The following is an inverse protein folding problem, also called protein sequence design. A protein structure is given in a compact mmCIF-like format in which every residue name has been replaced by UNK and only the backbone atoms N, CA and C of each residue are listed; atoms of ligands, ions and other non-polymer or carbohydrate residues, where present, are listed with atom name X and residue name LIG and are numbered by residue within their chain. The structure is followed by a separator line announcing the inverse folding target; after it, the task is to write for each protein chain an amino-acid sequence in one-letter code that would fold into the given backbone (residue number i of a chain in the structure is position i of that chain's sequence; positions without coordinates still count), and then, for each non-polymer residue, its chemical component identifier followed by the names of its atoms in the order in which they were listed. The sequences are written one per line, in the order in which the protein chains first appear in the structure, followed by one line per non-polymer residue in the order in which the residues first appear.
data_IF_482792708562
#
_entry.id   IF_482792708562
#
_cell.length_a   1.000
_cell.length_b   1.000
_cell.length_c   1.000
_cell.angle_alpha   90.00
_cell.angle_beta   90.00
_cell.angle_gamma   90.00
#
_symmetry.space_group_name_H-M   'P 1'
#
loop_
_entity.id
_entity.type
_entity.pdbx_description
1 polymer ?
#
# COMPACT_ATOMS: atom_id res chain seq x y z
N UNK A 1 -27.12 2.97 6.86
CA UNK A 1 -26.81 2.15 6.09
C UNK A 1 -28.25 1.04 5.82
N UNK A 2 -28.50 0.94 4.90
CA UNK A 2 -29.86 0.50 4.46
C UNK A 2 -29.94 -0.11 2.93
N UNK A 3 -30.57 -1.16 2.35
CA UNK A 3 -30.55 -1.70 1.08
C UNK A 3 -32.04 -1.41 0.43
N UNK A 4 -32.69 -1.78 -1.36
CA UNK A 4 -33.86 -1.69 -1.18
C UNK A 4 -33.91 -0.34 -2.27
N UNK A 5 -32.69 -0.43 -2.91
CA UNK A 5 -32.79 1.53 -3.67
C UNK A 5 -32.47 0.75 -5.38
N UNK A 6 -31.55 1.82 -5.84
CA UNK A 6 -31.47 1.24 -7.00
C UNK A 6 -30.58 0.34 -7.28
N UNK A 7 -30.10 -0.21 -6.54
CA UNK A 7 -29.27 -1.60 -6.79
C UNK A 7 -30.57 -2.42 -6.92
N UNK A 8 -31.37 -2.44 -6.70
CA UNK A 8 -32.14 -3.92 -6.31
C UNK A 8 -33.85 -3.84 -7.50
N UNK A 9 -34.06 -2.71 -8.19
CA UNK A 9 -35.29 -2.72 -9.33
C UNK A 9 -35.23 -0.92 -9.50
N UNK A 10 -35.79 -0.65 -10.34
CA UNK A 10 -37.07 0.37 -10.86
C UNK A 10 -37.23 1.33 -9.79
N UNK A 11 -37.93 0.44 -8.82
CA UNK A 11 -38.79 0.85 -7.72
C UNK A 11 -38.12 1.77 -6.93
N UNK A 12 -36.99 0.70 -6.99
CA UNK A 12 -35.55 0.99 -5.50
C UNK A 12 -35.22 2.91 -5.98
N UNK A 13 -34.95 2.51 -7.82
CA UNK A 13 -34.10 3.63 -8.50
C UNK A 13 -35.19 5.13 -8.16
N UNK A 14 -36.47 4.50 -7.82
CA UNK A 14 -37.61 5.66 -8.06
C UNK A 14 -37.47 6.49 -6.78
N UNK A 15 -37.00 5.61 -5.35
CA UNK A 15 -37.23 5.86 -4.12
C UNK A 15 -35.80 6.27 -3.82
N UNK A 16 -34.84 6.06 -4.52
CA UNK A 16 -33.63 6.15 -4.27
C UNK A 16 -33.40 7.98 -4.60
N UNK A 17 -34.14 8.63 -6.10
CA UNK A 17 -34.37 9.88 -6.73
C UNK A 17 -35.49 10.86 -5.43
N UNK A 18 -36.23 10.37 -4.99
CA UNK A 18 -36.93 10.99 -4.21
C UNK A 18 -36.47 10.97 -2.47
N UNK A 19 -35.44 10.02 -2.49
CA UNK A 19 -34.64 10.37 -0.88
C UNK A 19 -33.96 11.34 -1.18
N UNK A 20 -33.00 11.59 -2.43
CA UNK A 20 -32.14 12.23 -2.86
C UNK A 20 -32.90 13.88 -2.74
N UNK A 21 -33.76 14.00 -3.10
CA UNK A 21 -34.56 15.22 -3.66
C UNK A 21 -34.87 15.85 -2.16
N UNK A 22 -35.48 14.85 -0.89
CA UNK A 22 -35.68 15.33 0.22
C UNK A 22 -34.70 15.55 1.29
N UNK A 23 -33.48 15.20 0.86
CA UNK A 23 -32.18 15.32 1.06
C UNK A 23 -31.86 16.85 1.16
N UNK A 24 -31.74 17.35 -0.27
CA UNK A 24 -31.14 18.53 -1.06
C UNK A 24 -31.78 19.48 -0.53
N UNK A 25 -33.35 19.45 -0.27
CA UNK A 25 -34.55 20.50 -0.11
C UNK A 25 -33.96 20.77 1.84
N UNK A 26 -33.03 20.35 2.12
CA UNK A 26 -33.56 20.14 3.99
C UNK A 26 -31.78 20.30 3.80
N UNK A 27 -31.07 20.87 3.46
CA UNK A 27 -29.16 20.87 3.12
C UNK A 27 -28.55 20.09 3.66
N UNK A 28 -29.00 18.56 3.15
CA UNK A 28 -28.36 17.52 4.30
C UNK A 28 -27.81 16.64 2.69
N UNK A 29 -26.42 16.10 2.83
CA UNK A 29 -25.98 15.24 1.92
C UNK A 29 -25.79 13.79 2.81
N UNK A 30 -25.75 12.94 1.43
CA UNK A 30 -25.71 11.15 1.42
C UNK A 30 -24.55 10.54 1.09
N UNK A 31 -24.20 9.49 1.97
CA UNK A 31 -23.45 8.91 1.69
C UNK A 31 -23.99 7.67 1.45
N UNK A 32 -24.12 6.67 0.79
CA UNK A 32 -25.28 5.74 0.17
C UNK A 32 -25.82 5.67 -0.87
N UNK A 33 -26.86 5.24 -0.77
CA UNK A 33 -27.40 4.15 0.30
C UNK A 33 -26.54 2.67 0.39
N UNK A 34 -27.24 1.89 0.79
CA UNK A 34 -26.04 0.37 0.36
C UNK A 34 -25.07 0.58 0.68
N UNK A 35 -24.81 0.91 2.22
CA UNK A 35 -23.45 1.07 2.27
C UNK A 35 -22.77 0.88 3.73
N UNK A 36 -22.01 0.09 3.95
CA UNK A 36 -21.22 -0.36 5.23
C UNK A 36 -21.19 0.68 6.32
N UNK A 37 -21.43 2.13 5.55
CA UNK A 37 -21.01 3.38 6.39
C UNK A 37 -19.44 3.74 6.05
N UNK A 38 -19.32 5.04 7.31
CA UNK A 38 -18.08 5.80 7.58
C UNK A 38 -17.03 5.93 8.77
N UNK A 39 -15.67 5.66 9.01
CA UNK A 39 -15.29 5.92 9.70
C UNK A 39 -14.39 7.21 9.71
N UNK A 40 -14.13 8.29 10.73
CA UNK A 40 -12.99 8.85 10.84
C UNK A 40 -12.11 8.84 11.89
N UNK A 41 -11.38 7.94 12.21
CA UNK A 41 -9.94 7.19 12.95
C UNK A 41 -9.60 8.28 13.71
N UNK A 42 -9.78 9.46 13.19
CA UNK A 42 -8.16 10.62 13.79
C UNK A 42 -9.58 11.49 14.77
N UNK A 43 -10.71 11.18 14.57
CA UNK A 43 -11.45 11.93 15.54
C UNK A 43 -12.24 11.18 16.18
N UNK A 44 -12.58 9.65 16.24
CA UNK A 44 -13.01 8.90 17.10
C UNK A 44 -14.80 8.83 16.45
N UNK A 45 -14.56 9.23 15.20
CA UNK A 45 -16.12 9.59 14.71
C UNK A 45 -16.64 8.19 13.99
N UNK A 46 -17.73 7.34 13.90
CA UNK A 46 -17.97 6.29 13.09
C UNK A 46 -19.81 6.20 13.07
N UNK A 47 -19.70 6.22 11.86
CA UNK A 47 -21.13 5.78 11.50
C UNK A 47 -21.08 4.62 10.75
N UNK A 48 -21.28 3.63 11.09
CA UNK A 48 -21.33 1.87 10.33
C UNK A 48 -22.32 1.15 11.06
N UNK A 49 -22.29 -0.24 9.53
CA UNK A 49 -22.97 -1.24 10.65
C UNK A 49 -22.63 -1.38 11.70
N UNK A 50 -24.19 -1.90 12.45
CA UNK A 50 -24.30 -2.28 14.26
C UNK A 50 -23.69 -3.45 14.16
N UNK A 51 -21.84 -3.44 14.25
CA UNK A 51 -21.59 -4.01 15.30
C UNK A 51 -20.48 -4.41 15.67
N UNK A 52 -20.29 -5.24 16.85
CA UNK A 52 -19.06 -5.00 17.60
C UNK A 52 -17.81 -5.59 17.17
N UNK A 53 -17.39 -5.17 16.32
CA UNK A 53 -16.24 -5.08 15.19
C UNK A 53 -14.82 -4.54 16.17
N UNK A 54 -14.66 -3.88 16.99
CA UNK A 54 -13.54 -3.90 17.43
C UNK A 54 -12.94 -2.58 16.99
N UNK A 55 -13.94 -1.22 16.78
CA UNK A 55 -13.50 -0.33 15.60
C UNK A 55 -12.93 0.86 17.11
N UNK A 56 -12.88 0.37 17.97
CA UNK A 56 -11.89 1.18 19.23
C UNK A 56 -10.58 0.79 19.10
N UNK A 57 -10.27 -0.40 18.64
CA UNK A 57 -9.18 -0.92 18.25
C UNK A 57 -7.91 -0.63 17.42
N UNK A 58 -9.06 -0.11 16.34
CA UNK A 58 -8.17 0.63 14.67
C UNK A 58 -7.22 1.32 15.32
N UNK A 59 -5.83 1.16 15.16
CA UNK A 59 -4.71 2.28 14.96
C UNK A 59 -4.88 3.25 14.39
N UNK A 60 -4.81 4.46 15.01
CA UNK A 60 -4.53 5.80 13.84
C UNK A 60 -4.04 5.65 13.20
N UNK A 61 -3.77 5.85 11.73
CA UNK A 61 -3.02 5.61 11.09
C UNK A 61 -3.37 7.21 9.60
N UNK A 62 -2.37 7.02 8.39
CA UNK A 62 -2.46 8.39 7.39
C UNK A 62 -2.99 7.66 6.16
N UNK A 63 -3.46 6.66 6.08
CA UNK A 63 -4.02 6.23 4.95
C UNK A 63 -5.75 6.18 4.70
N UNK A 64 -5.68 6.78 4.13
CA UNK A 64 -7.67 6.64 3.73
C UNK A 64 -7.95 6.14 2.96
N UNK A 65 -9.08 5.17 2.87
CA UNK A 65 -9.88 4.34 1.64
C UNK A 65 -11.14 4.65 1.58
N UNK A 66 -11.12 4.56 0.41
CA UNK A 66 -12.56 4.62 0.12
C UNK A 66 -12.79 3.61 -1.09
N UNK A 67 -14.19 2.63 -0.57
CA UNK A 67 -14.62 1.58 -1.19
C UNK A 67 -16.01 1.82 -2.01
N UNK A 68 -16.18 0.95 -2.86
CA UNK A 68 -17.82 0.15 -2.99
C UNK A 68 -18.38 -0.76 -3.01
N UNK A 69 -17.89 -1.50 -1.85
CA UNK A 69 -17.92 -2.56 -1.85
C UNK A 69 -17.73 -2.90 0.06
N UNK A 70 -18.74 -3.79 0.57
CA UNK A 70 -18.59 -3.79 1.86
C UNK A 70 -17.80 -4.99 2.35
N UNK A 71 -16.98 -5.44 1.09
CA UNK A 71 -15.63 -6.88 1.71
C UNK A 71 -14.63 -6.02 1.87
N UNK A 72 -14.39 -4.48 1.77
CA UNK A 72 -13.09 -3.64 2.16
C UNK A 72 -14.24 -3.34 3.44
N UNK A 73 -15.00 -3.67 4.23
CA UNK A 73 -15.63 -2.45 5.30
C UNK A 73 -15.19 -2.93 6.41
N UNK A 74 -15.52 -2.15 7.43
CA UNK A 74 -14.25 -2.29 8.85
C UNK A 74 -14.98 -3.98 9.42
N UNK A 75 -15.84 -4.36 9.31
CA UNK A 75 -16.46 -5.56 9.54
C UNK A 75 -15.91 -6.66 8.74
N UNK A 76 -15.70 -6.76 7.59
CA UNK A 76 -14.90 -7.94 6.95
C UNK A 76 -13.24 -7.93 6.99
N UNK A 77 -12.68 -7.00 7.09
CA UNK A 77 -11.37 -6.89 7.26
C UNK A 77 -10.61 -6.93 8.61
N UNK A 78 -9.69 -7.94 9.13
CA UNK A 78 -9.34 -7.51 10.40
C UNK A 78 -8.28 -6.18 10.87
N UNK A 79 -8.68 -4.65 11.14
CA UNK A 79 -8.17 -3.58 10.59
C UNK A 79 -7.65 -3.48 11.97
N UNK A 80 -7.96 -4.00 13.45
CA UNK A 80 -7.39 -3.90 14.47
C UNK A 80 -6.36 -4.17 14.49
N UNK A 81 -5.95 -5.55 13.59
CA UNK A 81 -4.08 -6.35 13.38
C UNK A 81 -3.52 -5.61 12.46
N UNK A 82 -4.19 -4.27 11.90
CA UNK A 82 -3.30 -3.92 10.99
C UNK A 82 -1.86 -2.87 11.60
N UNK A 83 -0.88 -2.87 12.13
CA UNK A 83 0.05 -2.37 12.87
C UNK A 83 0.03 -0.81 12.25
N UNK A 84 0.11 -0.34 10.87
CA UNK A 84 -0.01 1.14 10.42
C UNK A 84 -1.04 2.12 10.78
N UNK A 85 -1.93 1.50 11.40
CA UNK A 85 -3.49 1.53 11.62
C UNK A 85 -4.03 2.30 9.78
N UNK A 86 -5.24 3.27 10.50
CA UNK A 86 -6.15 3.78 9.22
C UNK A 86 -6.58 5.33 9.50
N UNK A 87 -6.72 6.32 8.87
CA UNK A 87 -6.87 7.78 9.41
C UNK A 87 -8.62 7.19 8.75
N UNK A 88 -9.19 7.42 7.39
CA UNK A 88 -10.42 7.63 7.34
C UNK A 88 -10.78 6.14 6.10
N UNK A 89 -11.91 5.65 6.63
CA UNK A 89 -12.83 4.79 5.80
C UNK A 89 -13.97 5.11 5.23
N UNK A 90 -14.59 5.19 4.35
CA UNK A 90 -15.91 5.51 3.40
C UNK A 90 -16.47 4.78 2.56
N UNK A 91 -17.60 3.56 2.59
CA UNK A 91 -17.80 3.46 1.53
C UNK A 91 -19.20 4.07 1.42
N UNK A 92 -18.92 3.62 -0.18
CA UNK A 92 -19.78 4.93 -1.17
C UNK A 92 -21.32 4.18 -1.27
N UNK A 93 -21.39 2.91 -1.22
CA UNK A 93 -22.68 2.25 -1.76
C UNK A 93 -22.99 2.64 -2.82
N UNK A 94 -24.12 2.98 -3.56
CA UNK A 94 -24.94 3.48 -4.35
C UNK A 94 -24.22 4.78 -5.24
N UNK A 95 -23.89 5.68 -3.94
CA UNK A 95 -23.33 6.96 -4.58
C UNK A 95 -24.35 7.87 -5.32
N UNK A 96 -25.55 8.04 -4.52
CA UNK A 96 -27.32 8.45 -5.19
C UNK A 96 -26.64 10.28 -4.70
N UNK A 97 -25.88 10.61 -3.83
CA UNK A 97 -25.47 11.86 -3.86
C UNK A 97 -23.86 12.42 -3.60
N UNK A 98 -23.34 11.68 -2.43
CA UNK A 98 -21.82 12.01 -2.35
C UNK A 98 -20.49 10.76 -3.53
N UNK A 99 -20.16 11.32 -4.26
CA UNK A 99 -19.40 10.49 -5.11
C UNK A 99 -17.97 10.42 -4.87
N UNK A 100 -17.27 9.07 -5.73
CA UNK A 100 -15.69 9.43 -5.15
C UNK A 100 -14.73 10.61 -5.83
N UNK A 101 -15.32 11.31 -6.92
CA UNK A 101 -14.76 12.22 -6.88
C UNK A 101 -13.97 13.71 -5.89
N UNK A 102 -15.83 13.64 -5.02
CA UNK A 102 -15.98 14.60 -3.88
C UNK A 102 -15.22 14.10 -3.20
N UNK A 103 -14.83 12.99 -2.72
CA UNK A 103 -14.16 11.98 -1.70
C UNK A 103 -13.05 12.26 -2.10
N UNK A 104 -12.46 12.28 -3.30
CA UNK A 104 -11.05 12.51 -3.17
C UNK A 104 -10.19 14.16 -3.28
N UNK A 105 -11.22 14.66 -3.85
CA UNK A 105 -11.27 16.20 -3.34
C UNK A 105 -10.89 16.58 -1.98
N UNK A 106 -12.20 15.89 -1.44
CA UNK A 106 -12.38 16.00 0.57
C UNK A 106 -10.93 15.14 1.03
N UNK A 107 -9.96 13.97 0.84
CA UNK A 107 -9.15 13.58 1.69
C UNK A 107 -8.11 14.01 0.59
N UNK A 108 -7.88 14.45 -0.61
CA UNK A 108 -6.49 15.53 -1.08
C UNK A 108 -6.69 16.57 0.21
N UNK A 109 -7.39 17.13 0.54
CA UNK A 109 -7.17 18.22 1.37
C UNK A 109 -7.14 18.31 2.73
N UNK A 110 -7.37 17.15 2.97
CA UNK A 110 -7.04 16.36 4.58
C UNK A 110 -5.27 16.42 4.77
N UNK A 111 -4.56 16.86 5.86
CA UNK A 111 -3.85 17.36 6.24
C UNK A 111 -3.38 15.63 7.05
N UNK A 112 -4.50 15.13 7.65
CA UNK A 112 -3.90 13.80 8.41
C UNK A 112 -4.24 12.91 6.84
N UNK A 113 -4.44 12.56 5.73
CA UNK A 113 -4.09 12.21 5.05
C UNK A 113 -2.95 12.04 3.72
N UNK A 114 -2.05 11.15 4.47
CA UNK A 114 -0.99 10.61 3.40
C UNK A 114 -0.99 9.92 2.12
N UNK A 115 -1.84 8.51 1.56
CA UNK A 115 -2.26 7.99 0.94
C UNK A 115 -3.71 7.73 0.73
N UNK A 116 -4.09 8.03 -0.48
CA UNK A 116 -5.78 7.59 -0.91
C UNK A 116 -5.99 6.53 -1.59
N UNK A 117 -6.52 5.34 -1.04
CA UNK A 117 -6.52 4.01 -1.68
C UNK A 117 -8.21 3.63 -1.89
N UNK A 118 -8.46 3.78 -3.34
CA UNK A 118 -9.75 3.62 -3.80
C UNK A 118 -10.24 1.61 -4.17
N UNK A 119 -11.35 1.47 -3.89
CA UNK A 119 -11.58 0.22 -4.73
C UNK A 119 -13.16 0.67 -5.55
N UNK A 120 -12.98 0.72 -6.87
CA UNK A 120 -14.18 1.16 -7.67
C UNK A 120 -14.65 0.31 -8.34
N UNK A 121 -16.05 0.17 -8.83
CA UNK A 121 -17.06 -0.60 -9.66
C UNK A 121 -17.45 0.32 -11.06
N UNK A 122 -17.80 1.18 -10.68
CA UNK A 122 -17.54 2.76 -11.65
C UNK A 122 -17.21 3.58 -11.42
N UNK A 123 -17.03 4.77 -12.42
CA UNK A 123 -17.26 6.36 -11.72
C UNK A 123 -18.27 6.97 -12.73
N UNK A 124 -18.75 7.99 -11.62
CA UNK A 124 -20.49 8.67 -12.10
C UNK A 124 -19.61 9.86 -13.17
N UNK A 125 -18.70 10.50 -12.89
CA UNK A 125 -18.39 11.29 -13.75
C UNK A 125 -16.97 11.87 -14.30
N UNK A 126 -16.87 10.86 -15.31
CA UNK A 126 -15.18 10.43 -15.30
C UNK A 126 -14.60 11.79 -15.53
N UNK A 127 -14.65 12.95 -15.89
CA UNK A 127 -14.29 14.37 -16.32
C UNK A 127 -13.82 15.36 -15.24
N UNK A 128 -14.85 15.09 -14.22
CA UNK A 128 -15.00 15.53 -12.74
C UNK A 128 -13.75 14.39 -11.76
N UNK A 129 -13.83 13.59 -12.03
CA UNK A 129 -12.76 12.11 -11.61
C UNK A 129 -11.15 12.64 -12.08
N UNK A 130 -11.28 12.86 -13.32
CA UNK A 130 -10.32 12.98 -14.10
C UNK A 130 -9.36 14.01 -13.74
N UNK A 131 -10.07 15.51 -13.44
CA UNK A 131 -9.41 16.67 -13.02
C UNK A 131 -9.27 16.77 -11.55
N UNK A 132 -10.02 15.86 -10.94
CA UNK A 132 -9.71 15.79 -9.13
C UNK A 132 -8.13 15.16 -9.20
N UNK A 133 -8.38 13.97 -9.39
CA UNK A 133 -6.96 13.07 -9.43
C UNK A 133 -6.08 13.83 -10.16
N UNK A 134 -6.37 14.18 -11.10
CA UNK A 134 -4.80 15.22 -11.38
C UNK A 134 -4.04 16.57 -10.68
N UNK A 135 -4.76 16.93 -9.85
CA UNK A 135 -4.60 18.23 -8.30
C UNK A 135 -3.93 17.14 -7.92
N UNK A 136 -4.81 15.87 -7.34
CA UNK A 136 -4.52 15.02 -5.91
C UNK A 136 -3.22 13.93 -6.14
N UNK A 137 -2.78 13.91 -7.44
CA UNK A 137 -2.07 12.92 -7.49
C UNK A 137 -0.06 13.52 -6.99
N UNK A 138 -0.39 15.13 -7.86
CA UNK A 138 0.84 16.01 -7.26
C UNK A 138 0.98 16.00 -5.86
N UNK A 139 0.28 15.61 -4.64
CA UNK A 139 0.47 15.91 -3.83
C UNK A 139 0.50 15.10 -2.76
N UNK A 140 -0.28 13.72 -3.35
CA UNK A 140 -0.13 12.59 -2.44
C UNK A 140 -0.84 11.67 -3.26
N UNK A 141 0.06 10.43 -3.30
CA UNK A 141 -0.96 9.04 -3.83
C UNK A 141 -1.95 8.68 -4.04
N UNK A 142 -2.49 7.94 -5.00
CA UNK A 142 -3.32 7.41 -5.51
C UNK A 142 -3.40 6.18 -5.71
N UNK A 143 -4.11 5.63 -4.83
CA UNK A 143 -3.94 3.82 -5.85
C UNK A 143 -5.72 3.73 -6.05
N UNK A 144 -5.88 2.72 -7.28
CA UNK A 144 -7.19 2.23 -7.30
C UNK A 144 -7.15 1.01 -7.74
N UNK A 145 -7.89 0.16 -7.02
CA UNK A 145 -8.31 -1.25 -7.22
C UNK A 145 -9.37 -1.39 -8.34
N UNK A 146 -9.80 -1.33 -9.28
CA UNK A 146 -11.33 -1.32 -10.26
C UNK A 146 -11.63 -2.88 -10.68
N UNK A 147 -12.71 -2.80 -10.33
CA UNK A 147 -13.79 -4.24 -10.89
C UNK A 147 -14.21 -4.27 -12.06
N UNK A 148 -14.73 -5.15 -12.29
CA UNK A 148 -15.67 -5.12 -14.04
C UNK A 148 -14.89 -4.86 -15.12
N UNK A 149 -13.24 -5.23 -15.11
CA UNK A 149 -12.17 -5.28 -15.91
C UNK A 149 -12.75 -6.05 -17.34
N UNK A 150 -13.71 -7.39 -17.37
CA UNK A 150 -13.75 -8.41 -18.07
C UNK A 150 -15.39 -7.58 -18.70
N UNK A 151 -15.94 -7.99 -19.85
CA UNK A 151 -17.38 -7.88 -20.21
C UNK A 151 -18.27 -8.69 -19.14
N UNK A 152 -18.06 -10.15 -18.67
CA UNK A 152 -18.54 -10.93 -18.01
C UNK A 152 -18.85 -10.43 -16.43
N UNK A 153 -17.51 -9.72 -16.29
CA UNK A 153 -17.56 -8.95 -14.66
C UNK A 153 -18.28 -7.40 -14.90
N UNK A 154 -18.36 -6.86 -15.92
CA UNK A 154 -19.04 -6.04 -15.99
C UNK A 154 -20.58 -6.08 -15.98
N UNK A 155 -20.91 -6.67 -16.60
CA UNK A 155 -22.52 -7.89 -16.62
C UNK A 155 -23.00 -8.21 -14.77
N UNK A 156 -22.46 -8.96 -14.54
CA UNK A 156 -22.16 -9.06 -12.83
C UNK A 156 -22.41 -7.68 -12.01
N UNK A 157 -21.51 -6.79 -12.24
CA UNK A 157 -22.00 -5.57 -11.51
C UNK A 157 -23.25 -4.82 -11.76
N UNK A 158 -23.07 -4.52 -13.08
CA UNK A 158 -24.61 -4.11 -13.20
C UNK A 158 -25.80 -4.56 -13.09
N UNK A 159 -25.76 -6.19 -12.72
CA UNK A 159 -27.17 -6.96 -11.80
C UNK A 159 -26.94 -6.73 -10.47
N UNK A 160 -25.36 -6.49 -10.12
CA UNK A 160 -25.38 -6.31 -8.36
C UNK A 160 -25.42 -4.69 -7.75
N UNK A 161 -25.19 -3.93 -8.19
CA UNK A 161 -25.43 -2.31 -7.85
C UNK A 161 -25.61 -1.23 -8.92
N UNK A 162 -26.55 -1.74 -10.38
CA UNK A 162 -26.78 -0.77 -11.05
C UNK A 162 -26.30 0.09 -11.61
N UNK A 163 -24.76 0.02 -11.39
CA UNK A 163 -23.65 0.58 -11.47
C UNK A 163 -23.15 0.13 -13.20
N UNK A 164 -23.36 1.38 -14.10
CA UNK A 164 -22.67 1.07 -15.41
C UNK A 164 -21.03 1.32 -15.16
N UNK A 165 -20.62 0.13 -15.27
CA UNK A 165 -18.98 -0.43 -16.03
C UNK A 165 -18.67 -0.15 -16.61
N UNK A 166 -18.04 1.11 -16.99
CA UNK A 166 -17.42 1.86 -17.92
C UNK A 166 -16.08 0.83 -18.51
N UNK A 167 -15.68 1.24 -20.26
CA UNK A 167 -14.39 0.51 -20.58
C UNK A 167 -12.74 0.13 -19.44
N UNK A 168 -12.40 -0.71 -19.83
CA UNK A 168 -10.94 -0.81 -18.71
C UNK A 168 -9.98 -0.11 -19.74
N UNK A 169 -9.74 -0.07 -20.72
CA UNK A 169 -9.02 0.44 -21.52
C UNK A 169 -9.30 2.09 -21.12
N UNK A 170 -10.05 2.74 -21.23
CA UNK A 170 -10.83 4.38 -20.94
C UNK A 170 -10.27 4.70 -19.78
N UNK A 171 -10.44 3.70 -18.54
CA UNK A 171 -10.19 3.64 -17.09
C UNK A 171 -9.28 3.68 -17.24
N UNK A 172 -7.45 2.79 -17.91
CA UNK A 172 -6.54 2.58 -17.82
C UNK A 172 -5.97 3.93 -18.42
N UNK A 173 -6.11 4.60 -19.56
CA UNK A 173 -5.58 5.30 -20.30
C UNK A 173 -6.12 6.89 -18.93
N UNK A 174 -7.11 6.93 -18.37
CA UNK A 174 -6.79 7.83 -17.63
C UNK A 174 -6.83 7.57 -16.14
N UNK A 175 -5.97 6.64 -15.75
CA UNK A 175 -5.27 6.57 -14.49
C UNK A 175 -3.98 6.74 -14.34
N UNK A 176 -3.48 6.89 -16.15
CA UNK A 176 -2.08 7.05 -16.58
C UNK A 176 -2.17 8.74 -16.91
N UNK A 177 -3.22 9.14 -17.57
CA UNK A 177 -3.40 10.69 -17.49
C UNK A 177 -3.21 11.51 -16.23
N UNK A 178 -4.00 10.81 -14.67
CA UNK A 178 -3.95 11.34 -13.93
C UNK A 178 -3.22 10.77 -12.62
N UNK A 179 -1.71 10.30 -13.65
CA UNK A 179 -0.75 9.47 -12.32
C UNK A 179 -1.18 8.52 -11.44
N UNK A 180 -2.78 8.04 -11.25
CA UNK A 180 -2.91 7.32 -10.55
C UNK A 180 -2.39 6.02 -10.62
N UNK A 181 -2.19 5.27 -9.98
CA UNK A 181 -1.49 4.04 -9.17
C UNK A 181 -2.41 3.40 -9.41
N UNK A 182 -2.83 2.27 -10.00
CA UNK A 182 -3.64 0.82 -10.74
C UNK A 182 -2.91 -0.15 -10.16
N UNK A 183 -3.68 -0.83 -9.34
CA UNK A 183 -3.13 -1.80 -8.73
C UNK A 183 -4.52 -3.43 -8.94
N UNK A 184 -4.11 -4.33 -9.68
CA UNK A 184 -4.59 -5.59 -9.96
C UNK A 184 -4.79 -6.51 -8.93
N UNK A 185 -4.43 -6.73 -7.98
CA UNK A 185 -4.79 -7.62 -7.05
C UNK A 185 -5.49 -6.91 -5.60
N UNK A 186 -6.28 -7.34 -4.77
CA UNK A 186 -6.91 -6.95 -3.35
C UNK A 186 -5.86 -6.60 -2.31
N UNK A 187 -4.62 -7.25 -1.94
CA UNK A 187 -3.56 -6.95 -1.51
C UNK A 187 -2.73 -5.98 -1.75
N UNK A 188 -2.15 -5.55 -2.86
CA UNK A 188 -2.07 -4.34 -3.57
C UNK A 188 -2.27 -2.87 -2.99
N UNK A 189 -3.91 -2.96 -2.72
CA UNK A 189 -4.34 -2.07 -2.44
C UNK A 189 -3.63 -1.53 -0.62
N UNK A 190 -3.47 -2.54 0.01
CA UNK A 190 -2.95 -2.46 1.73
C UNK A 190 -1.52 -2.33 1.57
N UNK A 191 -0.70 -3.08 0.39
CA UNK A 191 0.77 -3.58 0.57
C UNK A 191 1.27 -2.25 0.16
N UNK A 192 0.98 -1.38 -0.70
CA UNK A 192 1.49 -0.37 -1.71
C UNK A 192 0.89 1.10 -1.33
N UNK A 193 -0.19 0.98 -0.73
CA UNK A 193 -0.83 2.25 0.54
C UNK A 193 0.43 2.24 1.41
N UNK A 194 0.52 1.12 2.49
CA UNK A 194 1.80 1.45 3.66
C UNK A 194 3.00 1.69 3.46
N UNK A 195 3.41 1.49 1.98
CA UNK A 195 5.22 1.61 1.77
C UNK A 195 5.01 3.34 1.72
N UNK A 196 4.17 3.62 0.71
CA UNK A 196 3.76 5.24 0.60
C UNK A 196 3.73 6.20 1.45
N UNK A 197 3.33 5.58 2.41
CA UNK A 197 2.58 6.34 4.01
C UNK A 197 4.00 6.35 4.89
N UNK A 198 4.95 5.62 4.98
CA UNK A 198 5.66 5.15 6.11
C UNK A 198 6.96 4.91 5.84
N UNK A 199 7.73 5.61 3.75
CA UNK A 199 8.44 5.11 3.73
C UNK A 199 9.13 6.40 2.81
N UNK A 200 10.43 6.83 3.34
CA UNK A 200 10.60 7.79 2.38
C UNK A 200 11.03 7.54 1.34
N UNK A 201 10.28 8.77 -0.38
CA UNK A 201 10.41 8.37 -1.84
C UNK A 201 12.21 8.02 -2.14
N UNK A 202 12.05 7.01 -2.66
CA UNK A 202 13.48 7.15 -3.64
C UNK A 202 14.27 8.23 -4.18
N UNK A 203 15.14 8.48 -4.64
CA UNK A 203 15.63 9.58 -5.44
C UNK A 203 15.78 9.21 -6.57
N UNK A 204 16.22 8.37 -6.97
CA UNK A 204 15.89 7.57 -8.08
C UNK A 204 15.57 5.79 -8.05
N UNK A 205 16.41 4.85 -9.00
CA UNK A 205 15.70 4.15 -9.53
C UNK A 205 16.97 3.23 -9.12
N UNK A 206 18.48 3.27 -8.70
CA UNK A 206 19.05 2.38 -8.13
C UNK A 206 18.75 1.60 -6.91
N UNK A 207 18.33 0.10 -7.33
CA UNK A 207 18.25 -0.94 -5.95
C UNK A 207 19.32 -1.35 -5.32
N UNK A 208 19.16 -1.26 -4.41
CA UNK A 208 20.56 -2.08 -3.39
C UNK A 208 19.62 -3.28 -3.01
N UNK A 209 20.58 -4.87 -3.24
CA UNK A 209 19.66 -6.00 -2.47
C UNK A 209 20.55 -6.57 -1.24
N UNK A 210 19.98 -6.90 -0.24
CA UNK A 210 20.10 -7.62 1.10
C UNK A 210 19.28 -8.63 0.95
N UNK A 211 19.80 -9.92 0.53
CA UNK A 211 19.09 -11.13 0.62
C UNK A 211 20.07 -12.43 1.28
N UNK A 212 19.36 -13.03 1.72
CA UNK A 212 20.12 -14.61 2.35
C UNK A 212 19.93 -15.23 2.01
N UNK A 213 19.52 -15.32 0.46
CA UNK A 213 20.39 -16.16 -0.63
C UNK A 213 19.96 -16.16 -2.01
N UNK A 214 21.22 -16.46 -2.78
CA UNK A 214 21.08 -16.29 -3.89
C UNK A 214 20.13 -16.26 -4.89
N UNK A 215 19.73 -17.38 -4.80
CA UNK A 215 18.24 -17.57 -5.71
C UNK A 215 17.27 -16.69 -5.56
N UNK A 216 16.56 -16.25 -4.21
CA UNK A 216 15.68 -15.05 -3.87
C UNK A 216 16.12 -13.39 -4.41
N UNK A 217 17.59 -13.14 -4.67
CA UNK A 217 18.21 -12.04 -5.29
C UNK A 217 17.82 -11.97 -6.36
N UNK A 218 17.91 -13.03 -7.13
CA UNK A 218 18.12 -13.33 -8.64
C UNK A 218 16.41 -13.17 -9.24
N UNK A 219 15.41 -13.87 -8.69
CA UNK A 219 14.49 -13.33 -9.05
C UNK A 219 13.82 -12.04 -8.59
N UNK A 220 14.21 -11.36 -7.13
CA UNK A 220 14.07 -9.91 -7.45
C UNK A 220 14.72 -8.94 -8.30
N UNK A 221 15.81 -9.01 -9.21
CA UNK A 221 16.35 -8.73 -10.23
C UNK A 221 15.49 -8.57 -11.30
N UNK A 222 14.82 -9.50 -11.61
CA UNK A 222 13.85 -9.91 -12.35
C UNK A 222 12.74 -8.85 -12.74
N UNK A 223 12.37 -9.08 -11.03
CA UNK A 223 10.58 -8.16 -10.97
C UNK A 223 11.22 -6.71 -10.49
N UNK A 224 12.66 -6.04 -10.16
CA UNK A 224 12.45 -5.21 -10.44
C UNK A 224 12.77 -4.38 -11.83
N UNK A 225 13.79 -5.05 -12.50
CA UNK A 225 13.91 -4.76 -13.39
C UNK A 225 12.67 -4.26 -14.37
N UNK A 226 11.37 -5.17 -14.32
CA UNK A 226 10.17 -5.01 -15.11
C UNK A 226 9.27 -3.74 -14.38
N UNK A 227 9.64 -3.64 -13.30
CA UNK A 227 9.27 -1.80 -12.93
C UNK A 227 10.03 -0.74 -12.90
N UNK A 228 11.01 -0.94 -13.43
CA UNK A 228 11.82 0.47 -14.01
C UNK A 228 13.03 0.69 -13.34
N UNK A 229 13.45 -0.56 -11.63
CA UNK A 229 14.23 -0.37 -10.80
C UNK A 229 15.85 -1.07 -11.78
N UNK A 230 17.41 -0.58 -12.07
CA UNK A 230 18.12 -1.22 -11.82
C UNK A 230 19.09 -1.57 -10.90
N UNK A 231 19.68 -2.50 -10.93
CA UNK A 231 20.72 -2.68 -9.31
C UNK A 231 22.13 -1.81 -10.02
N UNK A 232 21.51 -1.47 -8.87
CA UNK A 232 22.54 -0.15 -8.27
C UNK A 232 24.66 -0.76 -8.35
N UNK A 233 25.42 -0.44 -8.49
CA UNK A 233 26.82 -0.33 -8.53
C UNK A 233 27.46 0.24 -7.50
N UNK A 234 27.67 -0.65 -6.20
CA UNK A 234 28.06 -0.43 -5.06
C UNK A 234 29.27 1.11 -5.37
N UNK A 235 29.78 1.98 -4.47
CA UNK A 235 30.41 2.51 -4.45
C UNK A 235 31.93 1.88 -3.64
N UNK A 236 33.04 2.39 -4.24
CA UNK A 236 34.57 1.34 -3.94
C UNK A 236 34.43 1.69 -2.49
N UNK A 237 33.87 2.74 -1.71
CA UNK A 237 34.03 2.48 0.24
C UNK A 237 33.19 1.68 0.20
N UNK A 238 32.25 1.37 0.34
CA UNK A 238 31.16 0.19 0.57
C UNK A 238 31.32 -1.15 0.24
N UNK A 239 32.10 -0.93 -1.20
CA UNK A 239 32.58 -2.56 -1.86
C UNK A 239 33.71 -2.92 -0.67
N UNK A 240 34.79 -1.91 -0.54
CA UNK A 240 35.64 -1.94 0.64
C UNK A 240 35.53 -2.57 1.62
N UNK A 241 34.31 -1.96 2.59
CA UNK A 241 33.73 -1.84 3.71
C UNK A 241 33.01 -3.74 3.65
N UNK A 242 32.54 -3.83 2.99
CA UNK A 242 31.82 -5.27 2.41
C UNK A 242 32.46 -6.67 2.45
N UNK A 243 34.09 -6.56 1.75
CA UNK A 243 34.65 -7.11 1.28
C UNK A 243 35.37 -7.76 2.63
N UNK A 244 35.75 -6.14 3.82
CA UNK A 244 36.51 -6.68 4.59
C UNK A 244 35.65 -7.58 5.74
N UNK A 245 34.21 -7.46 6.01
CA UNK A 245 33.37 -8.10 6.54
C UNK A 245 33.57 -9.52 6.45
N UNK A 246 33.28 -9.96 4.91
CA UNK A 246 33.30 -11.21 4.80
C UNK A 246 33.95 -12.00 3.40
N UNK A 247 35.07 -11.51 2.80
CA UNK A 247 35.59 -11.85 1.69
C UNK A 247 35.66 -13.08 1.32
N UNK A 248 35.46 -13.92 -0.11
CA UNK A 248 35.60 -12.97 -0.96
C UNK A 248 34.26 -12.61 -1.66
N UNK A 249 33.42 -13.30 -1.29
CA UNK A 249 31.68 -13.09 -1.52
C UNK A 249 31.12 -11.64 -1.54
N UNK A 250 31.89 -10.86 -0.74
CA UNK A 250 30.73 -9.60 -0.70
C UNK A 250 31.76 -8.74 -1.89
N UNK A 251 31.23 -7.37 -1.66
CA UNK A 251 31.51 -6.65 -2.26
C UNK A 251 31.17 -5.98 -3.59
N UNK A 252 30.25 -6.81 -4.13
CA UNK A 252 29.21 -6.57 -5.00
C UNK A 252 27.60 -6.45 -4.54
N UNK A 253 26.76 -5.78 -5.48
CA UNK A 253 24.83 -6.12 -5.00
C UNK A 253 24.61 -7.03 -6.12
N UNK A 254 23.93 -7.89 -5.53
CA UNK A 254 23.41 -8.53 -4.71
C UNK A 254 24.44 -8.62 -3.54
N UNK A 255 24.15 -8.43 -1.88
CA UNK A 255 24.60 -8.83 -0.99
C UNK A 255 23.88 -10.51 -0.55
N UNK A 256 24.29 -11.23 -0.52
CA UNK A 256 23.90 -12.25 0.00
C UNK A 256 24.18 -12.89 1.80
N UNK A 257 24.09 -12.26 2.31
CA UNK A 257 24.33 -12.26 3.77
C UNK A 257 24.45 -13.99 4.61
N UNK A 258 23.17 -15.06 3.61
CA UNK A 258 23.30 -16.36 3.76
C UNK A 258 24.36 -17.39 4.06
N UNK A 259 25.62 -16.24 3.31
CA UNK A 259 26.68 -17.43 3.30
C UNK A 259 27.12 -17.39 4.79
N UNK A 260 27.54 -16.12 5.29
CA UNK A 260 28.25 -16.09 7.02
C UNK A 260 27.19 -16.75 7.26
N UNK A 261 25.86 -16.94 7.32
CA UNK A 261 25.34 -17.64 8.47
C UNK A 261 25.78 -19.15 8.79
N UNK A 262 25.93 -19.38 7.43
CA UNK A 262 26.16 -21.23 8.16
C UNK A 262 27.85 -21.44 7.98
N UNK A 263 28.81 -20.22 7.94
CA UNK A 263 30.25 -20.45 8.52
C UNK A 263 30.23 -19.91 10.15
N UNK A 264 29.41 -18.81 10.34
CA UNK A 264 29.92 -18.34 11.36
C UNK A 264 28.15 -17.87 12.13
N UNK A 265 27.73 -18.84 12.33
CA UNK A 265 26.36 -18.76 13.05
C UNK A 265 26.21 -17.60 14.74
N UNK A 266 27.37 -17.30 15.02
CA UNK A 266 27.34 -16.44 16.42
C UNK A 266 27.41 -15.08 15.87
N UNK A 267 27.91 -14.58 14.60
CA UNK A 267 27.99 -13.59 14.07
C UNK A 267 27.41 -13.23 13.13
N UNK A 268 26.41 -13.85 12.55
CA UNK A 268 25.75 -13.72 11.40
C UNK A 268 24.64 -12.35 11.38
N UNK A 269 24.57 -12.11 12.56
CA UNK A 269 23.73 -10.71 12.95
C UNK A 269 24.17 -9.71 12.36
N UNK A 270 25.40 -9.29 13.43
CA UNK A 270 26.25 -7.96 13.42
C UNK A 270 26.67 -7.89 11.29
N UNK A 271 26.93 -9.23 10.90
CA UNK A 271 27.37 -9.13 9.15
C UNK A 271 26.03 -8.26 8.63
N UNK A 272 25.16 -8.78 8.97
CA UNK A 272 23.45 -8.49 8.42
C UNK A 272 23.29 -6.82 8.63
N UNK A 273 23.87 -6.48 10.10
CA UNK A 273 23.15 -5.36 10.06
C UNK A 273 24.24 -4.31 9.48
N UNK A 274 25.62 -4.82 10.02
CA UNK A 274 26.51 -3.88 8.69
C UNK A 274 26.30 -4.01 7.35
N UNK A 275 25.97 -5.17 6.98
CA UNK A 275 25.52 -4.44 5.03
C UNK A 275 24.68 -3.85 5.36
N UNK A 276 23.10 -4.02 6.12
CA UNK A 276 22.16 -2.92 5.33
C UNK A 276 22.90 -1.22 6.03
N UNK A 277 23.51 -1.15 6.95
CA UNK A 277 24.08 0.11 7.07
C UNK A 277 24.82 0.64 6.19
N UNK A 278 25.48 -0.20 5.58
CA UNK A 278 26.58 0.22 4.21
C UNK A 278 25.73 0.54 3.31
N UNK A 279 24.39 0.13 2.75
CA UNK A 279 23.53 0.05 1.49
C UNK A 279 22.71 1.51 1.95
N UNK A 280 22.24 1.98 3.38
CA UNK A 280 21.91 2.98 3.41
C UNK A 280 22.75 4.17 3.66
N UNK A 281 24.16 3.88 3.56
CA UNK A 281 25.02 5.08 3.43
C UNK A 281 25.52 5.07 1.76
N UNK A 282 25.60 3.83 1.16
CA UNK A 282 25.99 4.00 0.07
C UNK A 282 25.09 5.32 -1.03
N UNK A 283 25.95 6.32 -1.31
CA UNK A 283 25.19 7.43 -2.31
C UNK A 283 24.94 6.68 -3.72
N UNK A 284 25.23 5.70 -4.33
CA UNK A 284 24.94 5.15 -5.57
C UNK A 284 23.75 4.26 -4.97
N UNK A 285 23.10 4.13 -3.85
CA UNK A 285 21.86 3.26 -4.11
C UNK A 285 20.09 3.95 -3.37
N UNK A 286 19.42 3.91 -3.79
CA UNK A 286 18.31 5.17 -3.76
C UNK A 286 17.30 4.30 -2.61
N UNK A 287 17.17 2.69 -3.06
CA UNK A 287 16.26 2.54 -2.46
C UNK A 287 16.38 0.60 -2.26
N UNK A 288 15.80 -0.02 -0.87
CA UNK A 288 17.02 -1.42 -0.62
C UNK A 288 15.40 -2.36 -0.48
N UNK A 289 15.54 -3.80 -1.46
CA UNK A 289 14.89 -4.63 -1.46
C UNK A 289 15.75 -5.70 0.03
N UNK A 290 15.22 -5.81 0.77
CA UNK A 290 15.56 -6.66 2.43
C UNK A 290 15.02 -7.87 2.18
N UNK A 291 15.77 -9.12 2.38
CA UNK A 291 15.37 -10.60 2.65
C UNK A 291 15.73 -10.82 3.81
N UNK A 292 14.77 -11.30 4.95
CA UNK A 292 14.79 -11.64 6.16
C UNK A 292 14.77 -12.94 6.49
N UNK A 293 15.54 -13.57 7.01
CA UNK A 293 15.17 -15.00 7.38
C UNK A 293 15.35 -15.17 9.06
N UNK A 294 14.02 -16.28 9.27
CA UNK A 294 13.94 -16.14 11.02
C UNK A 294 14.50 -17.72 11.12
N UNK A 295 15.62 -18.03 11.85
CA UNK A 295 15.11 -19.46 12.41
C UNK A 295 13.97 -20.12 12.60
N UNK A 296 13.98 -21.43 13.22
CA UNK A 296 12.88 -22.37 13.60
C UNK A 296 12.24 -21.43 14.82
N UNK A 297 13.53 -21.47 16.14
CA UNK A 297 13.29 -21.14 17.02
C UNK A 297 13.03 -19.78 17.78
N UNK A 298 12.73 -18.93 16.39
CA UNK A 298 12.27 -17.25 16.53
C UNK A 298 13.64 -16.42 16.89
N UNK A 299 15.06 -17.06 17.76
CA UNK A 299 16.21 -16.28 17.74
C UNK A 299 16.49 -14.82 17.78
N UNK A 300 16.00 -14.89 16.60
CA UNK A 300 16.61 -13.53 16.02
C UNK A 300 16.02 -12.74 15.80
N UNK A 301 14.29 -12.88 16.23
CA UNK A 301 13.20 -11.49 16.33
C UNK A 301 13.64 -10.42 17.05
N UNK A 302 13.83 -10.60 18.36
CA UNK A 302 14.55 -9.62 19.14
C UNK A 302 15.39 -8.74 18.65
N UNK A 303 16.51 -9.22 17.79
CA UNK A 303 17.32 -8.39 17.59
C UNK A 303 17.04 -7.46 16.06
N UNK A 304 16.16 -8.15 15.29
CA UNK A 304 15.89 -7.17 14.08
C UNK A 304 14.62 -6.08 14.58
N UNK A 305 13.98 -6.56 15.55
CA UNK A 305 12.88 -5.65 16.28
C UNK A 305 13.87 -4.42 16.67
N UNK A 306 14.85 -4.43 17.91
CA UNK A 306 15.89 -3.89 17.92
C UNK A 306 16.54 -2.93 17.15
N UNK A 307 17.12 -3.42 15.94
CA UNK A 307 17.59 -2.45 15.04
C UNK A 307 16.74 -1.65 14.25
N UNK A 308 15.39 -1.99 14.04
CA UNK A 308 14.39 -1.20 13.56
C UNK A 308 13.92 -0.26 14.03
N UNK A 309 13.96 -0.05 15.53
CA UNK A 309 13.82 0.46 16.10
C UNK A 309 15.23 1.88 16.55
N UNK A 310 16.52 1.47 16.18
CA UNK A 310 17.60 2.29 16.17
C UNK A 310 17.44 3.06 14.37
N UNK A 311 17.07 2.27 13.87
CA UNK A 311 16.71 2.82 12.13
C UNK A 311 15.06 3.75 12.20
N UNK A 312 14.48 3.73 13.01
CA UNK A 312 12.73 4.53 13.09
C UNK A 312 13.18 6.24 13.15
N UNK A 313 12.80 6.57 11.93
CA UNK A 313 12.99 8.17 11.58
C UNK A 313 13.91 8.67 11.11
N UNK A 314 14.92 7.42 10.87
CA UNK A 314 16.58 7.89 10.15
C UNK A 314 16.33 7.98 8.71
N UNK A 315 15.80 6.74 8.17
CA UNK A 315 15.41 6.91 7.00
C UNK A 315 16.01 7.22 5.82
N UNK A 316 16.58 7.76 4.92
CA UNK A 316 16.51 8.48 3.89
C UNK A 316 16.48 7.89 2.53
N UNK A 317 16.28 6.34 2.57
CA UNK A 317 15.76 5.71 1.21
C UNK A 317 14.64 4.60 1.90
N UNK A 318 13.90 4.19 0.98
CA UNK A 318 13.02 3.51 1.48
C UNK A 318 13.87 2.18 1.63
N UNK A 319 12.84 0.81 2.40
CA UNK A 319 13.44 -0.44 2.45
C UNK A 319 12.07 -1.17 2.13
N UNK A 320 11.84 -2.14 1.07
CA UNK A 320 10.97 -2.96 1.17
C UNK A 320 11.45 -4.21 1.59
N UNK A 321 10.63 -5.13 3.28
CA UNK A 321 11.18 -6.57 3.74
C UNK A 321 10.31 -7.09 3.42
N UNK A 322 10.95 -8.31 2.89
CA UNK A 322 9.92 -10.02 2.80
C UNK A 322 10.76 -10.69 3.87
N UNK A 323 10.16 -11.20 4.74
CA UNK A 323 10.48 -12.31 5.68
C UNK A 323 10.17 -13.49 5.41
N UNK A 324 10.65 -14.94 5.41
CA UNK A 324 10.59 -15.87 5.72
C UNK A 324 11.23 -17.19 6.49
N UNK A 325 10.42 -17.67 7.35
CA UNK A 325 10.73 -19.17 7.87
C UNK A 325 9.72 -20.16 8.02
N UNK A 326 10.28 -21.19 8.39
CA UNK A 326 9.65 -22.08 8.83
C UNK A 326 8.84 -22.23 9.91
N UNK A 327 8.46 -21.08 10.48
CA UNK A 327 7.27 -20.86 11.28
C UNK A 327 6.67 -19.77 11.04
N UNK A 328 5.45 -19.68 10.55
CA UNK A 328 4.29 -19.10 10.07
C UNK A 328 4.49 -17.86 11.59
N UNK A 329 4.61 -18.41 12.52
CA UNK A 329 4.34 -17.34 13.78
C UNK A 329 5.22 -16.44 13.87
N UNK A 330 6.30 -16.82 13.71
CA UNK A 330 7.39 -15.77 14.12
C UNK A 330 8.00 -15.02 12.54
N UNK A 331 7.33 -15.28 11.43
CA UNK A 331 6.82 -14.53 10.68
C UNK A 331 5.87 -13.40 10.88
N UNK A 332 4.68 -13.77 11.65
CA UNK A 332 3.52 -12.73 11.82
C UNK A 332 3.95 -11.62 12.68
N UNK A 333 4.77 -12.17 13.62
CA UNK A 333 5.39 -12.14 15.15
C UNK A 333 5.91 -10.20 14.47
N UNK A 334 7.10 -11.40 13.94
CA UNK A 334 8.25 -10.00 13.13
C UNK A 334 7.07 -9.00 12.09
N UNK A 335 6.82 -9.54 11.24
CA UNK A 335 6.29 -8.42 10.58
C UNK A 335 5.61 -7.18 11.13
N UNK A 336 4.58 -7.70 12.34
CA UNK A 336 4.14 -6.86 13.03
C UNK A 336 4.71 -6.03 13.69
N UNK A 337 5.98 -6.34 14.72
CA UNK A 337 6.60 -5.46 15.39
C UNK A 337 7.10 -4.20 14.05
N UNK A 338 7.84 -4.50 12.78
CA UNK A 338 8.47 -3.95 12.03
C UNK A 338 7.48 -3.32 11.36
N UNK A 339 6.40 -3.50 11.20
CA UNK A 339 5.26 -2.85 10.72
C UNK A 339 4.56 -1.65 11.28
N UNK A 340 4.98 -2.29 13.04
CA UNK A 340 4.23 -0.91 13.84
C UNK A 340 5.66 0.00 14.39
N UNK A 341 6.88 -0.03 13.66
CA UNK A 341 7.74 0.77 13.39
C UNK A 341 7.63 1.48 12.26
N UNK A 342 7.09 1.22 11.14
CA UNK A 342 7.10 2.11 10.09
C UNK A 342 7.81 1.25 8.70
N UNK A 343 8.33 0.19 8.91
CA UNK A 343 8.86 -0.80 8.34
C UNK A 343 8.14 -1.93 7.58
N UNK A 344 7.34 -1.31 6.05
CA UNK A 344 6.81 -2.46 5.61
C UNK A 344 7.35 -3.60 4.96
N UNK A 345 6.28 -4.62 5.78
CA UNK A 345 6.69 -6.07 5.25
C UNK A 345 5.82 -6.55 4.36
N UNK A 346 6.39 -6.97 3.39
CA UNK A 346 5.44 -7.63 2.08
C UNK A 346 5.18 -9.17 2.22
N UNK A 347 4.09 -10.00 1.57
CA UNK A 347 4.48 -11.81 1.76
C UNK A 347 5.24 -12.06 1.00
N UNK A 348 5.89 -12.11 -0.40
CA UNK A 348 6.32 -12.14 -1.24
C UNK A 348 7.79 -10.96 -1.83
N UNK A 349 8.68 -11.69 -2.26
CA UNK A 349 9.60 -10.89 -2.70
C UNK A 349 9.01 -10.25 -3.81
N UNK A 350 8.61 -10.48 -4.58
CA UNK A 350 7.68 -10.05 -6.17
C UNK A 350 7.26 -8.33 -5.78
N UNK A 351 5.93 -8.74 -4.73
CA UNK A 351 5.33 -7.45 -4.03
C UNK A 351 6.11 -6.71 -3.62
N UNK A 352 7.52 -6.88 -3.09
CA UNK A 352 8.16 -5.99 -2.20
C UNK A 352 9.15 -5.30 -2.95
N UNK A 353 9.58 -5.78 -4.30
CA UNK A 353 10.58 -5.37 -5.17
C UNK A 353 9.34 -4.40 -6.28
N UNK A 354 8.17 -5.11 -6.41
CA UNK A 354 7.56 -4.07 -6.91
C UNK A 354 7.12 -2.71 -6.44
N UNK A 355 7.04 -2.41 -5.33
CA UNK A 355 6.80 -2.07 -4.28
C UNK A 355 7.40 -0.43 -4.11
N UNK A 356 8.87 -0.97 -4.17
CA UNK A 356 9.74 -0.12 -4.43
C UNK A 356 10.15 0.53 -5.94
N UNK A 357 9.45 -0.27 -7.09
CA UNK A 357 9.44 0.29 -8.36
C UNK A 357 7.89 1.48 -8.67
N UNK A 358 6.72 1.12 -7.82
CA UNK A 358 5.44 1.91 -7.85
C UNK A 358 6.41 3.09 -6.88
N UNK A 359 7.01 3.75 -5.88
CA UNK A 359 7.34 4.77 -5.31
C UNK A 359 8.15 5.13 -5.96
N UNK A 360 9.76 4.76 -6.94
CA UNK A 360 9.95 5.53 -8.02
C UNK A 360 9.27 6.18 -8.94
N UNK A 361 8.33 5.31 -9.37
CA UNK A 361 7.03 6.07 -10.27
C UNK A 361 7.08 7.55 -9.69
N UNK A 362 5.79 6.99 -9.05
CA UNK A 362 5.31 8.75 -7.76
C UNK A 362 6.27 9.15 -7.51
N UNK A 363 7.66 9.02 -6.91
CA UNK A 363 9.11 10.09 -6.86
C UNK A 363 9.20 11.09 -8.08
N UNK A 364 8.89 10.20 -9.54
CA UNK A 364 8.87 11.10 -10.80
C UNK A 364 8.02 11.68 -10.86
N UNK A 365 6.94 11.89 -10.90
CA UNK A 365 5.72 12.35 -11.03
C UNK A 365 5.56 13.67 -10.06
N UNK A 366 6.05 13.50 -8.60
CA UNK A 366 6.05 14.81 -7.99
C UNK A 366 7.41 15.66 -8.16
N UNK A 367 8.43 15.15 -8.81
CA UNK A 367 9.71 15.73 -8.85
C UNK A 367 9.71 16.39 -10.67
N UNK A 368 8.05 15.78 -11.16
CA UNK A 368 8.19 16.78 -12.23
C UNK A 368 6.95 17.83 -12.13
N UNK A 369 6.24 17.86 -11.30
CA UNK A 369 5.32 18.35 -10.51
C UNK A 369 5.69 20.13 -9.76
N UNK A 370 6.71 20.37 -9.55
CA UNK A 370 8.04 21.53 -8.67
C UNK A 370 8.03 22.17 -10.24
#
# INVERSE_FOLDING_TARGET
VSDGFAERNEEGAELQRKFVDIAKKAGMRIIGPNTAGLANNVTGKFALCPYECGYEKIKKGTISFITQTGIIALQAVPWADFPYGINKFIDLGNKCDVDESELLEYLGNDPETKVISLYLEGIKDGQRFLKAAKEITRRKPVLVLKSGRTKEAAKAIVSHTGSLAGDDQVFDSACQQANIIRVSKWNELFDFAKILAYQPLPKGNRLGILSCTGGVATMLIDTAAEWGLTIAKLSAESSDQLKKLFPPAWGANPIDWGIPTAYMPDKWFPFYQQALETLLKDDNIDCIANVIWIDPFGSSVDAYTKLAEELQGTLTKPIATWIYSPSSSHVMELSYRLESLGFPVFHDHETAAKALGIMFRYSTIKDNSL
#
